data_IF_190880844869
#
_entry.id   IF_190880844869
#
_cell.length_a   1.000
_cell.length_b   1.000
_cell.length_c   1.000
_cell.angle_alpha   90.00
_cell.angle_beta   90.00
_cell.angle_gamma   90.00
#
_symmetry.space_group_name_H-M   'P 1'
#
loop_
_entity.id
_entity.type
_entity.pdbx_description
1 polymer ?
#
# COMPACT_ATOMS: atom_id res chain seq x y z
N UNK A 1 61.90 39.62 28.81
CA UNK A 1 60.31 39.94 28.34
C UNK A 1 60.06 38.64 27.42
N UNK A 2 58.71 38.56 27.46
CA UNK A 2 58.34 37.12 26.78
C UNK A 2 58.42 37.31 24.94
N UNK A 3 58.43 36.62 24.16
CA UNK A 3 58.10 36.45 23.10
C UNK A 3 56.39 35.98 22.83
N UNK A 4 55.91 36.53 22.68
CA UNK A 4 54.20 36.37 22.52
C UNK A 4 54.01 35.01 21.80
N UNK A 5 53.52 33.96 22.70
CA UNK A 5 52.79 32.67 21.97
C UNK A 5 51.84 33.07 21.61
N UNK A 6 52.19 32.29 19.93
CA UNK A 6 50.59 32.23 19.43
C UNK A 6 50.90 31.00 18.69
N UNK A 7 49.93 29.74 19.24
CA UNK A 7 50.33 28.35 19.26
C UNK A 7 50.25 27.79 17.44
N UNK A 8 51.10 27.61 16.51
CA UNK A 8 50.77 26.65 15.45
C UNK A 8 49.75 25.40 15.49
N UNK A 9 48.00 25.43 16.18
CA UNK A 9 47.39 24.81 16.49
C UNK A 9 46.25 24.74 16.16
N UNK A 10 46.11 24.81 14.44
CA UNK A 10 45.35 25.33 13.61
C UNK A 10 44.57 24.55 12.60
N UNK A 11 45.24 23.00 12.24
CA UNK A 11 44.99 22.11 11.60
C UNK A 11 45.48 20.75 12.47
N UNK A 12 45.93 20.55 12.99
CA UNK A 12 46.32 19.07 13.57
C UNK A 12 45.26 19.00 14.82
N UNK A 13 44.63 19.80 15.47
CA UNK A 13 43.85 20.07 16.87
C UNK A 13 42.31 19.78 15.74
N UNK A 14 41.85 19.61 14.35
CA UNK A 14 41.40 18.84 13.77
C UNK A 14 40.49 18.03 13.44
N UNK A 15 41.60 17.27 13.65
CA UNK A 15 41.76 15.27 13.07
C UNK A 15 42.00 15.32 14.57
N UNK A 16 42.49 15.30 15.81
CA UNK A 16 42.44 14.37 16.89
C UNK A 16 41.36 14.09 17.39
N UNK A 17 40.18 13.98 17.35
CA UNK A 17 38.96 14.51 17.67
C UNK A 17 37.66 13.00 16.36
N UNK A 18 38.49 12.21 15.62
CA UNK A 18 37.87 12.32 14.23
C UNK A 18 38.34 10.61 14.36
N UNK A 19 39.50 9.94 15.11
CA UNK A 19 40.34 8.68 15.28
C UNK A 19 39.56 7.55 16.19
N UNK A 20 38.41 8.10 16.57
CA UNK A 20 37.57 7.22 17.51
C UNK A 20 36.72 7.81 18.20
N UNK A 21 35.59 7.83 17.11
CA UNK A 21 33.90 7.90 16.78
C UNK A 21 32.98 8.74 17.13
N UNK A 22 33.24 9.80 16.42
CA UNK A 22 32.57 11.58 16.76
C UNK A 22 31.39 11.27 15.61
N UNK A 23 31.52 11.11 14.52
CA UNK A 23 31.51 10.95 13.09
C UNK A 23 30.51 9.39 13.01
N UNK A 24 29.90 8.68 13.76
CA UNK A 24 28.53 8.15 12.92
C UNK A 24 27.39 8.38 13.78
N UNK A 25 27.28 8.90 15.09
CA UNK A 25 26.26 9.14 15.81
C UNK A 25 25.10 10.00 15.21
N UNK A 26 25.71 10.78 14.34
CA UNK A 26 24.36 12.11 14.09
C UNK A 26 23.72 11.55 12.56
N UNK A 27 24.49 10.53 11.84
CA UNK A 27 23.43 9.95 10.38
C UNK A 27 23.71 8.91 10.66
N UNK A 28 24.47 7.82 11.77
CA UNK A 28 23.83 6.82 11.78
C UNK A 28 22.31 6.86 12.44
N UNK A 29 22.27 7.65 13.57
CA UNK A 29 20.66 7.79 13.81
C UNK A 29 19.48 8.22 12.93
N UNK A 30 19.79 9.10 11.79
CA UNK A 30 18.96 9.00 10.45
C UNK A 30 18.70 8.08 9.58
N UNK A 31 19.70 7.18 9.76
CA UNK A 31 19.54 5.85 8.80
C UNK A 31 18.87 4.61 9.42
N UNK A 32 19.39 4.60 11.17
CA UNK A 32 18.26 3.49 11.67
C UNK A 32 16.62 4.62 12.02
N UNK A 33 16.38 5.53 12.56
CA UNK A 33 14.79 6.32 12.16
C UNK A 33 14.50 6.36 11.30
N UNK A 34 15.28 6.18 9.36
CA UNK A 34 14.40 6.12 8.35
C UNK A 34 13.78 4.46 8.26
N UNK A 35 14.82 3.62 8.73
CA UNK A 35 14.26 2.28 8.32
C UNK A 35 13.52 1.95 9.22
N UNK A 36 12.66 2.08 10.51
CA UNK A 36 11.70 2.15 11.30
C UNK A 36 10.77 3.12 11.11
N UNK A 37 10.56 4.17 10.49
CA UNK A 37 9.76 4.85 10.15
C UNK A 37 8.76 4.33 8.92
N UNK A 38 10.03 3.62 7.15
CA UNK A 38 9.41 3.51 6.52
C UNK A 38 8.52 2.16 6.85
N UNK A 39 9.15 0.89 7.47
CA UNK A 39 8.27 0.08 7.68
C UNK A 39 6.82 -0.26 8.66
N UNK A 40 6.98 1.12 9.85
CA UNK A 40 5.66 1.21 9.96
C UNK A 40 4.71 1.90 8.87
N UNK A 41 5.09 2.68 8.22
CA UNK A 41 4.55 2.95 6.93
C UNK A 41 3.98 2.11 6.39
N UNK A 42 4.85 1.25 5.91
CA UNK A 42 4.70 0.06 4.73
C UNK A 42 3.94 -0.44 5.61
N UNK A 43 3.83 -1.06 7.13
CA UNK A 43 2.52 -1.96 7.85
C UNK A 43 1.29 -1.36 7.62
N UNK A 44 1.35 0.31 7.78
CA UNK A 44 -0.17 0.76 7.84
C UNK A 44 -0.88 1.21 6.62
N UNK A 45 0.32 0.88 5.67
CA UNK A 45 -0.12 0.54 4.13
C UNK A 45 -0.73 -0.68 3.77
N UNK A 46 -0.32 -1.81 4.38
CA UNK A 46 -0.67 -3.60 3.96
C UNK A 46 -1.69 -3.40 5.08
N UNK A 47 -2.36 -2.96 5.82
CA UNK A 47 -3.64 -3.16 6.42
C UNK A 47 -4.93 -2.60 5.60
N UNK A 48 -4.03 -1.16 5.18
CA UNK A 48 -5.08 -0.43 4.04
C UNK A 48 -5.07 -1.10 3.13
N UNK A 49 -4.54 -2.34 2.43
CA UNK A 49 -4.54 -2.99 1.44
C UNK A 49 -5.38 -3.85 1.25
N UNK A 50 -4.99 -4.59 2.84
CA UNK A 50 -6.18 -6.09 3.35
C UNK A 50 -7.36 -5.51 3.26
N UNK A 51 -7.98 -4.57 3.53
CA UNK A 51 -9.18 -4.34 4.01
C UNK A 51 -9.76 -3.82 2.59
N UNK A 52 -9.50 -3.46 1.87
CA UNK A 52 -9.55 -3.55 0.27
C UNK A 52 -9.96 -4.48 -0.32
N UNK A 53 -8.74 -5.35 -0.29
CA UNK A 53 -9.08 -6.87 -0.46
C UNK A 53 -10.19 -7.39 -0.09
N UNK A 54 -10.08 -7.35 1.07
CA UNK A 54 -11.78 -7.90 1.92
C UNK A 54 -12.76 -7.44 0.88
N UNK A 55 -12.75 -5.88 0.90
CA UNK A 55 -14.43 -5.46 0.14
C UNK A 55 -14.24 -5.82 -1.29
N UNK A 56 -13.32 -5.81 -1.83
CA UNK A 56 -13.22 -6.57 -3.37
C UNK A 56 -13.58 -8.03 -3.55
N UNK A 57 -13.16 -8.78 -3.02
CA UNK A 57 -13.72 -9.82 -2.83
C UNK A 57 -15.11 -10.09 -2.64
N UNK A 58 -15.78 -9.45 -1.80
CA UNK A 58 -16.94 -9.38 -1.25
C UNK A 58 -17.88 -8.78 -2.51
N UNK A 59 -17.40 -7.77 -2.60
CA UNK A 59 -18.14 -6.87 -4.01
C UNK A 59 -18.27 -8.10 -4.91
N UNK A 60 -17.00 -8.66 -5.64
CA UNK A 60 -17.26 -9.79 -6.79
C UNK A 60 -18.26 -10.57 -6.27
N UNK A 61 -18.33 -11.03 -4.87
CA UNK A 61 -19.27 -12.20 -5.12
C UNK A 61 -20.96 -11.68 -5.57
N UNK A 62 -20.61 -10.41 -4.69
CA UNK A 62 -22.51 -10.69 -4.63
C UNK A 62 -22.44 -9.71 -6.12
N UNK A 63 -21.76 -9.08 -6.91
CA UNK A 63 -21.67 -9.28 -8.44
C UNK A 63 -21.54 -10.63 -9.21
N UNK A 64 -21.24 -11.45 -9.33
CA UNK A 64 -21.29 -12.70 -9.52
C UNK A 64 -22.69 -13.28 -9.43
N UNK A 65 -23.21 -12.99 -7.84
CA UNK A 65 -24.73 -13.88 -7.47
C UNK A 65 -25.59 -13.08 -7.99
N UNK A 66 -25.91 -11.63 -8.09
CA UNK A 66 -26.37 -10.81 -9.35
C UNK A 66 -26.60 -10.95 -10.59
N UNK A 67 -25.35 -11.56 -11.11
CA UNK A 67 -25.70 -11.85 -12.30
C UNK A 67 -26.46 -13.76 -12.82
N UNK A 68 -25.38 -14.02 -12.00
CA UNK A 68 -26.86 -15.68 -11.88
C UNK A 68 -28.37 -15.38 -11.91
N UNK A 69 -28.30 -14.24 -10.80
CA UNK A 69 -30.05 -13.96 -10.56
C UNK A 69 -30.87 -13.30 -12.30
N UNK A 70 -29.91 -12.53 -12.55
CA UNK A 70 -30.53 -11.61 -13.88
C UNK A 70 -30.45 -12.77 -14.89
N UNK A 71 -29.46 -13.83 -14.74
CA UNK A 71 -29.15 -14.95 -15.72
C UNK A 71 -30.68 -15.93 -15.85
N UNK A 72 -30.70 -16.07 -14.67
CA UNK A 72 -32.04 -17.08 -14.41
C UNK A 72 -33.57 -16.38 -15.01
N UNK A 73 -33.37 -15.05 -14.33
CA UNK A 73 -34.79 -13.89 -14.77
C UNK A 73 -35.03 -14.07 -16.45
N UNK A 74 -34.39 -13.99 -16.98
CA UNK A 74 -34.05 -14.05 -18.76
C UNK A 74 -34.34 -15.13 -19.29
N UNK A 75 -33.19 -16.71 -18.25
CA UNK A 75 -34.08 -18.06 -18.71
C UNK A 75 -35.29 -18.20 -18.36
N UNK A 76 -36.25 -17.99 -17.52
CA UNK A 76 -37.64 -17.66 -17.31
C UNK A 76 -38.29 -17.03 -18.39
N UNK A 77 -38.30 -15.55 -19.00
CA UNK A 77 -38.80 -14.68 -19.82
C UNK A 77 -38.98 -15.78 -21.02
N UNK A 78 -37.58 -16.37 -21.82
CA UNK A 78 -37.57 -16.52 -23.03
C UNK A 78 -38.23 -18.17 -22.88
N UNK A 79 -38.80 -18.26 -21.84
CA UNK A 79 -39.93 -19.66 -21.74
C UNK A 79 -40.81 -19.22 -21.41
N UNK A 80 -41.57 -17.87 -21.03
CA UNK A 80 -43.04 -17.18 -21.18
C UNK A 80 -43.12 -17.01 -22.64
N UNK A 81 -41.92 -16.16 -23.53
CA UNK A 81 -42.38 -15.80 -24.71
C UNK A 81 -42.26 -17.09 -25.33
N UNK A 82 -41.88 -17.94 -25.24
CA UNK A 82 -42.01 -19.43 -25.84
C UNK A 82 -43.63 -19.85 -25.60
N UNK A 83 -43.76 -19.77 -25.11
CA UNK A 83 -45.44 -20.13 -24.32
C UNK A 83 -46.46 -19.50 -25.71
N UNK A 84 -46.06 -18.36 -24.97
CA UNK A 84 -46.93 -17.06 -25.60
C UNK A 84 -47.26 -17.33 -27.03
N UNK A 85 -45.81 -17.62 -27.62
CA UNK A 85 -46.12 -17.79 -29.50
C UNK A 85 -46.56 -19.63 -29.70
N UNK A 86 -46.57 -20.08 -28.83
CA UNK A 86 -47.34 -21.72 -29.07
C UNK A 86 -48.60 -20.99 -28.75
N UNK A 87 -49.15 -20.49 -27.74
CA UNK A 87 -50.73 -20.08 -27.46
C UNK A 87 -51.20 -19.05 -29.05
N UNK A 88 -50.73 -18.32 -29.56
CA UNK A 88 -51.19 -17.43 -30.54
C UNK A 88 -51.12 -18.25 -31.90
N UNK A 89 -50.14 -19.41 -31.91
CA UNK A 89 -49.72 -20.70 -33.39
C UNK A 89 -51.37 -21.39 -33.12
N UNK A 90 -51.64 -21.62 -31.42
CA UNK A 90 -52.76 -23.11 -31.46
C UNK A 90 -54.31 -22.44 -32.08
N UNK A 91 -54.12 -20.86 -31.92
CA UNK A 91 -55.57 -19.93 -32.09
C UNK A 91 -55.54 -19.26 -33.34
N UNK A 92 -54.98 -19.38 -34.61
CA UNK A 92 -54.99 -19.69 -35.98
C UNK A 92 -55.35 -20.93 -36.38
#
# INVERSE_FOLDING_TARGET
MNPRREPRGGRSALFDGIEEGGIRVAASSSSYTSHEINEHENERALEGLQDRVILLKRLSGDINEEVDAHNRMLDRMGFVELIDSIEEKENE
#
